data_IF_380824307537
#
_entry.id   IF_380824307537
#
_cell.length_a   1.000
_cell.length_b   1.000
_cell.length_c   1.000
_cell.angle_alpha   90.00
_cell.angle_beta   90.00
_cell.angle_gamma   90.00
#
_symmetry.space_group_name_H-M   'P 1'
#
loop_
_entity.id
_entity.type
_entity.pdbx_description
1 polymer ?
#
# COMPACT_ATOMS: atom_id res chain seq x y z
N UNK A 1 -10.97 -40.50 -4.03
CA UNK A 1 -10.70 -39.59 -2.83
C UNK A 1 -10.69 -37.76 -3.31
N UNK A 2 -11.51 -37.02 -3.19
CA UNK A 2 -11.36 -35.66 -3.53
C UNK A 2 -10.42 -34.98 -2.30
N UNK A 3 -9.29 -34.49 -3.29
CA UNK A 3 -8.29 -33.50 -2.38
C UNK A 3 -9.31 -32.24 -2.26
N UNK A 4 -9.09 -32.04 -0.81
CA UNK A 4 -10.10 -30.63 -0.48
C UNK A 4 -8.52 -29.71 -0.63
N UNK A 5 -8.91 -28.74 -1.24
CA UNK A 5 -8.21 -27.27 -1.25
C UNK A 5 -8.34 -26.53 -0.38
N UNK A 6 -7.79 -26.25 0.51
CA UNK A 6 -7.41 -25.45 1.86
C UNK A 6 -7.49 -24.11 1.54
N UNK A 7 -8.04 -23.32 1.75
CA UNK A 7 -8.43 -22.03 1.11
C UNK A 7 -7.94 -21.35 2.92
N UNK A 8 -6.23 -20.72 2.68
CA UNK A 8 -6.25 -19.93 3.63
C UNK A 8 -6.77 -19.00 3.67
N UNK A 9 -7.76 -18.63 4.75
CA UNK A 9 -8.42 -17.55 4.85
C UNK A 9 -7.51 -16.43 5.83
N UNK A 10 -7.25 -15.89 4.80
CA UNK A 10 -6.05 -14.44 5.58
C UNK A 10 -7.41 -13.46 6.68
N UNK A 11 -7.56 -13.49 8.23
CA UNK A 11 -7.72 -13.43 9.00
C UNK A 11 -7.26 -11.18 8.93
N UNK A 12 -8.11 -10.63 8.22
CA UNK A 12 -8.25 -9.09 8.29
C UNK A 12 -8.52 -9.08 9.65
N UNK A 13 -8.25 -8.40 10.93
CA UNK A 13 -7.97 -7.60 11.69
C UNK A 13 -7.83 -6.38 11.69
N UNK A 14 -9.11 -5.40 11.71
CA UNK A 14 -9.11 -3.97 11.25
C UNK A 14 -7.94 -3.70 12.02
N UNK A 15 -7.19 -2.99 10.90
CA UNK A 15 -5.69 -1.75 11.27
C UNK A 15 -6.81 -0.56 11.91
N UNK A 16 -6.16 -0.43 13.51
CA UNK A 16 -6.68 0.65 14.31
C UNK A 16 -6.67 2.02 13.49
N UNK A 17 -8.25 2.22 13.06
CA UNK A 17 -8.33 3.75 12.28
C UNK A 17 -6.78 4.93 13.15
N UNK A 18 -6.31 5.13 12.70
CA UNK A 18 -5.12 6.45 13.04
C UNK A 18 -5.61 7.65 13.03
N UNK A 19 -5.98 8.74 13.88
CA UNK A 19 -6.70 10.18 14.02
C UNK A 19 -5.97 10.80 12.65
N UNK A 20 -7.45 11.12 12.10
CA UNK A 20 -7.42 12.00 10.42
C UNK A 20 -8.26 13.32 11.05
N UNK A 21 -6.81 14.34 10.75
CA UNK A 21 -8.05 15.88 10.74
C UNK A 21 -8.77 16.09 9.68
N UNK A 22 -9.93 16.87 10.51
CA UNK A 22 -10.95 16.84 9.78
C UNK A 22 -10.47 18.01 8.84
N UNK A 23 -10.21 17.97 7.54
CA UNK A 23 -10.88 19.46 6.44
C UNK A 23 -11.93 20.02 6.49
N UNK A 24 -11.72 21.44 7.05
CA UNK A 24 -12.81 21.95 6.80
C UNK A 24 -13.17 22.59 5.66
N UNK A 25 -14.68 23.00 5.33
CA UNK A 25 -14.84 22.38 3.69
C UNK A 25 -15.14 24.05 4.18
N UNK A 26 -14.56 25.05 3.50
CA UNK A 26 -14.70 26.09 2.44
C UNK A 26 -15.10 26.01 1.27
N UNK A 27 -16.08 26.42 1.08
CA UNK A 27 -17.13 25.92 -0.07
C UNK A 27 -16.62 25.93 -1.75
N UNK A 28 -17.09 24.65 -2.56
CA UNK A 28 -16.58 24.70 -4.06
C UNK A 28 -15.45 24.53 -4.44
N UNK A 29 -15.86 23.38 -5.61
CA UNK A 29 -14.81 22.74 -6.44
C UNK A 29 -14.26 21.26 -5.19
N UNK A 30 -14.19 20.20 -5.82
CA UNK A 30 -13.68 18.99 -4.85
C UNK A 30 -12.30 19.37 -5.55
N UNK A 31 -11.38 19.99 -4.55
CA UNK A 31 -9.81 20.78 -4.50
C UNK A 31 -9.22 19.56 -4.40
N UNK A 32 -8.46 18.72 -5.48
CA UNK A 32 -7.88 17.85 -5.05
C UNK A 32 -6.26 18.77 -4.53
N UNK A 33 -6.26 17.79 -3.48
CA UNK A 33 -4.80 18.41 -2.44
C UNK A 33 -3.40 17.48 -2.58
N UNK A 34 -2.58 18.30 -3.09
CA UNK A 34 -1.59 17.53 -2.93
C UNK A 34 -0.67 17.16 -2.15
N UNK A 35 -0.14 15.94 -1.96
CA UNK A 35 1.02 15.83 -0.96
C UNK A 35 2.44 16.31 -0.57
N UNK A 36 3.07 16.80 0.14
CA UNK A 36 4.06 17.78 -0.10
C UNK A 36 5.32 16.41 0.48
N UNK A 37 5.27 16.29 1.98
CA UNK A 37 6.24 15.25 2.51
C UNK A 37 5.88 14.42 3.61
N UNK A 38 6.52 13.37 3.72
CA UNK A 38 6.29 12.12 4.40
C UNK A 38 7.37 12.32 5.34
N UNK A 39 6.45 11.81 6.76
CA UNK A 39 7.57 11.44 8.11
C UNK A 39 7.56 10.29 8.49
N UNK A 40 8.24 9.72 8.87
CA UNK A 40 8.68 8.41 9.24
C UNK A 40 8.06 8.33 10.20
N UNK A 41 7.01 7.77 10.94
CA UNK A 41 7.59 7.28 12.79
C UNK A 41 7.72 5.81 12.56
N UNK A 42 7.84 5.24 12.17
CA UNK A 42 8.69 4.00 12.69
C UNK A 42 9.06 2.80 11.19
N UNK A 43 9.86 2.31 11.01
CA UNK A 43 9.81 1.12 9.83
C UNK A 43 11.02 0.20 10.02
N UNK A 44 10.25 -1.02 9.77
CA UNK A 44 10.86 -2.30 9.26
C UNK A 44 12.24 -2.57 8.32
N UNK A 45 11.77 -1.46 7.26
CA UNK A 45 12.97 -1.40 6.23
C UNK A 45 14.17 -0.58 6.36
N UNK A 46 15.25 -1.35 5.69
CA UNK A 46 16.34 -0.84 6.05
C UNK A 46 16.30 0.63 5.08
N UNK A 47 15.60 1.16 4.48
CA UNK A 47 15.71 2.06 3.75
C UNK A 47 14.81 3.56 4.59
N UNK A 48 14.48 2.87 5.24
CA UNK A 48 13.52 4.42 6.05
C UNK A 48 13.50 4.33 7.35
N UNK A 49 14.43 5.62 7.48
CA UNK A 49 14.49 5.84 8.92
C UNK A 49 13.69 6.20 9.75
N UNK A 50 13.41 6.08 11.27
CA UNK A 50 13.00 6.47 12.00
C UNK A 50 13.29 8.30 12.29
N UNK A 51 12.17 9.05 12.19
CA UNK A 51 11.80 11.02 12.15
C UNK A 51 12.63 11.36 11.30
N UNK A 52 12.87 10.55 9.89
CA UNK A 52 12.46 11.51 8.70
C UNK A 52 12.00 11.59 8.25
N UNK A 53 12.09 12.82 7.70
CA UNK A 53 11.34 13.65 6.64
C UNK A 53 11.73 13.53 5.03
N UNK A 54 10.98 13.36 4.10
CA UNK A 54 10.87 13.65 2.66
C UNK A 54 10.21 13.98 2.22
N UNK A 55 10.69 14.78 0.91
CA UNK A 55 9.28 15.25 -0.07
C UNK A 55 8.92 13.96 -0.46
N UNK A 56 7.46 14.55 -1.07
CA UNK A 56 6.69 12.96 -1.03
C UNK A 56 7.27 12.44 -2.28
N UNK A 57 7.80 12.72 -3.23
CA UNK A 57 8.00 12.17 -4.78
C UNK A 57 9.42 11.58 -4.04
N UNK A 58 10.33 12.23 -3.31
CA UNK A 58 11.32 11.11 -3.06
C UNK A 58 11.26 10.03 -2.27
N UNK A 59 9.72 10.52 -1.23
CA UNK A 59 9.38 8.73 -0.48
C UNK A 59 8.90 7.74 -0.77
N UNK A 60 8.20 8.36 -2.46
CA UNK A 60 7.55 7.25 -3.49
C UNK A 60 8.50 6.40 -3.91
N UNK A 61 9.45 6.63 -4.73
CA UNK A 61 10.55 6.26 -4.91
C UNK A 61 11.76 5.27 -3.66
N UNK A 62 11.51 5.68 -2.60
CA UNK A 62 12.33 5.06 -1.64
C UNK A 62 11.29 3.87 -1.21
N UNK A 63 10.46 4.52 -0.93
CA UNK A 63 9.37 3.09 -0.72
C UNK A 63 9.21 1.75 -2.08
N UNK A 64 8.83 2.48 -2.90
CA UNK A 64 8.83 1.33 -4.23
C UNK A 64 10.18 0.41 -3.89
N UNK A 65 11.55 1.19 -4.21
CA UNK A 65 12.46 0.36 -3.71
C UNK A 65 12.59 -0.65 -2.31
N UNK A 66 12.25 -0.36 -1.32
CA UNK A 66 11.83 -0.84 -0.50
C UNK A 66 10.45 -2.29 -0.56
N UNK A 67 9.66 -2.23 -1.66
CA UNK A 67 9.07 -2.98 -1.82
C UNK A 67 9.61 -3.80 -2.51
N UNK A 68 10.73 -3.83 -3.63
CA UNK A 68 11.16 -4.96 -4.40
C UNK A 68 12.82 -5.32 -3.74
N UNK A 69 12.72 -5.22 -3.08
CA UNK A 69 13.51 -5.76 -1.90
C UNK A 69 13.55 -7.08 -1.54
N UNK A 70 11.56 -7.24 -1.58
CA UNK A 70 10.91 -7.96 -1.22
C UNK A 70 9.84 -8.97 -2.07
N UNK A 71 10.76 -9.37 -3.02
CA UNK A 71 10.04 -10.06 -4.47
C UNK A 71 9.81 -11.67 -4.16
N UNK A 72 9.82 -12.05 -3.07
CA UNK A 72 9.32 -13.30 -2.86
C UNK A 72 7.77 -13.83 -1.91
N UNK A 73 7.91 -12.88 -1.72
CA UNK A 73 6.94 -12.41 -0.32
C UNK A 73 7.28 -11.59 1.09
N UNK A 74 6.63 -12.06 1.97
CA UNK A 74 6.83 -10.82 3.15
C UNK A 74 6.83 -9.41 2.94
N UNK A 75 7.16 -8.15 3.57
CA UNK A 75 7.40 -6.83 3.41
C UNK A 75 7.79 -6.15 4.95
N UNK A 76 8.04 -4.98 4.38
CA UNK A 76 8.70 -4.01 5.65
C UNK A 76 7.70 -3.46 5.88
N UNK A 77 7.09 -3.25 7.22
CA UNK A 77 6.10 -2.35 7.84
C UNK A 77 6.64 -0.90 7.70
N UNK A 78 5.72 0.26 7.33
CA UNK A 78 6.56 1.50 7.94
C UNK A 78 4.91 2.47 8.48
N UNK A 79 5.07 3.26 9.33
CA UNK A 79 4.32 4.42 10.15
C UNK A 79 4.61 5.50 9.86
N UNK A 80 3.85 6.23 9.26
CA UNK A 80 4.06 7.26 8.10
C UNK A 80 2.96 8.40 8.42
N UNK A 81 3.65 9.32 8.75
CA UNK A 81 2.07 10.66 8.11
C UNK A 81 2.69 11.73 6.81
N UNK A 82 1.63 11.28 6.18
CA UNK A 82 1.55 12.14 5.09
C UNK A 82 1.16 14.24 5.04
N UNK A 83 1.99 15.02 5.04
CA UNK A 83 1.24 16.26 5.07
C UNK A 83 0.99 16.52 3.82
N UNK A 84 -0.06 17.89 3.17
CA UNK A 84 -0.52 17.84 2.04
C UNK A 84 -0.63 19.16 2.23
N UNK A 85 -1.15 19.77 1.30
CA UNK A 85 -1.62 21.38 0.91
C UNK A 85 -2.33 21.71 1.51
N UNK A 86 -2.41 23.13 2.42
CA UNK A 86 -3.65 23.14 3.41
C UNK A 86 -3.74 22.90 4.69
N UNK A 87 -2.04 22.20 5.06
CA UNK A 87 -1.63 21.47 6.68
C UNK A 87 -2.60 20.13 7.04
N UNK A 88 -3.38 19.31 5.84
CA UNK A 88 -4.09 18.09 6.12
C UNK A 88 -2.87 16.74 6.44
N UNK A 89 -3.02 16.08 7.13
CA UNK A 89 -2.63 15.57 7.64
C UNK A 89 -2.80 14.17 7.69
N UNK A 90 -2.50 13.29 7.11
CA UNK A 90 -2.62 11.23 6.59
C UNK A 90 -1.69 10.93 7.25
N UNK A 91 -2.07 9.83 8.70
CA UNK A 91 -1.22 9.40 9.08
C UNK A 91 -1.51 7.59 8.81
N UNK A 92 -1.37 6.73 8.55
CA UNK A 92 -1.23 5.19 8.27
C UNK A 92 0.31 4.70 8.41
N UNK A 93 -0.09 3.09 8.14
CA UNK A 93 0.51 1.82 7.90
C UNK A 93 0.57 1.70 6.94
N UNK A 94 1.60 1.53 6.10
CA UNK A 94 1.85 0.57 4.73
C UNK A 94 2.46 -0.62 5.03
N UNK A 95 2.34 -1.16 4.17
CA UNK A 95 2.71 -2.70 4.14
C UNK A 95 3.63 -3.22 2.78
N UNK A 96 5.33 -2.47 2.89
CA UNK A 96 5.85 -2.31 1.52
C UNK A 96 6.37 -3.85 0.99
N UNK A 97 5.71 -4.24 0.24
CA UNK A 97 6.41 -5.36 -0.44
C UNK A 97 6.10 -6.01 -1.88
N UNK A 98 6.50 -6.89 -2.21
CA UNK A 98 5.51 -7.04 -3.76
C UNK A 98 4.90 -7.98 -3.44
N UNK A 99 4.23 -8.67 -4.44
CA UNK A 99 3.04 -9.95 -4.39
C UNK A 99 1.88 -9.79 -3.99
N UNK A 100 1.36 -8.51 -4.23
CA UNK A 100 -0.38 -8.01 -3.17
C UNK A 100 -0.42 -7.08 -2.16
N UNK A 101 0.92 -6.66 -1.55
CA UNK A 101 1.86 -6.25 -0.98
C UNK A 101 1.65 -4.59 -1.55
N UNK A 102 2.01 -2.99 -0.81
CA UNK A 102 2.15 -1.80 -1.37
C UNK A 102 3.67 -1.31 -1.51
N UNK A 103 3.29 -0.74 -2.78
CA UNK A 103 4.48 0.02 -3.19
C UNK A 103 4.95 1.28 -3.06
N UNK A 104 4.45 1.54 -2.14
CA UNK A 104 3.76 3.55 -1.25
C UNK A 104 2.87 3.65 -1.19
N UNK A 105 2.82 5.25 -0.46
CA UNK A 105 1.43 5.28 0.07
C UNK A 105 0.80 5.67 -1.04
N UNK A 106 0.99 6.27 -2.18
CA UNK A 106 -0.14 6.21 -3.45
C UNK A 106 -0.51 5.46 -3.79
N UNK A 107 0.21 4.06 -4.01
CA UNK A 107 -0.33 2.72 -4.11
C UNK A 107 -1.28 2.35 -2.87
N UNK A 108 -0.95 2.23 -1.81
CA UNK A 108 -1.84 2.03 -0.54
C UNK A 108 -3.25 2.94 -0.55
N UNK A 109 -3.28 4.39 -0.93
CA UNK A 109 -4.37 4.93 -1.55
C UNK A 109 -5.45 4.45 -2.48
N UNK A 110 -4.57 3.90 -3.50
CA UNK A 110 -5.29 3.61 -4.77
C UNK A 110 -5.98 2.00 -4.73
N UNK A 111 -5.12 1.65 -3.47
CA UNK A 111 -5.85 -0.49 -3.11
C UNK A 111 -6.85 0.07 -2.44
N UNK A 112 -7.48 1.06 -1.49
CA UNK A 112 -8.52 1.04 -1.04
C UNK A 112 -9.41 1.30 -1.61
N UNK A 113 -9.35 2.27 -2.83
CA UNK A 113 -10.19 2.44 -3.47
C UNK A 113 -10.72 1.66 -4.14
N UNK A 114 -9.28 0.95 -4.88
CA UNK A 114 -10.26 -0.15 -5.68
C UNK A 114 -11.19 -0.83 -4.85
N UNK A 115 -10.39 -1.54 -3.09
CA UNK A 115 -10.65 -2.72 -2.71
C UNK A 115 -12.61 -1.84 -2.40
N UNK A 116 -12.46 -1.22 -1.62
CA UNK A 116 -14.07 -0.09 -1.43
C UNK A 116 -15.21 0.08 -2.90
N UNK A 117 -14.74 -0.35 -3.92
CA UNK A 117 -15.70 -0.33 -5.07
C UNK A 117 -16.22 -2.16 -5.49
N UNK A 118 -14.93 -2.72 -5.26
CA UNK A 118 -15.39 -4.34 -5.29
C UNK A 118 -16.04 -4.59 -4.05
N UNK A 119 -16.12 -4.28 -3.14
CA UNK A 119 -16.93 -4.68 -1.86
C UNK A 119 -18.19 -4.46 -2.07
N UNK A 120 -18.74 -3.07 -2.95
CA UNK A 120 -20.33 -2.22 -3.06
C UNK A 120 -21.09 -3.61 -3.44
N UNK A 121 -20.81 -5.02 -4.54
CA UNK A 121 -21.21 -5.71 -5.01
C UNK A 121 -21.04 -7.21 -4.08
N UNK A 122 -20.15 -7.40 -3.90
CA UNK A 122 -19.57 -8.90 -2.89
C UNK A 122 -19.79 -8.55 -1.30
N UNK A 123 -19.76 -7.58 -0.62
CA UNK A 123 -20.19 -6.94 1.02
C UNK A 123 -20.66 -5.72 1.12
N UNK A 124 -22.33 -5.41 0.77
CA UNK A 124 -22.44 -3.90 0.97
C UNK A 124 -22.66 -3.51 2.26
N UNK A 125 -22.65 -4.14 3.46
CA UNK A 125 -22.40 -3.78 4.60
C UNK A 125 -20.87 -3.97 5.20
N UNK A 126 -19.94 -3.95 4.49
CA UNK A 126 -18.70 -3.75 5.07
C UNK A 126 -18.21 -2.49 5.49
N UNK A 127 -17.44 -2.16 6.52
CA UNK A 127 -17.08 -1.05 7.48
C UNK A 127 -17.09 0.18 6.40
N UNK A 128 -15.96 0.09 5.04
CA UNK A 128 -15.67 1.44 4.14
C UNK A 128 -17.48 1.76 4.08
N UNK A 129 -18.43 1.05 3.72
CA UNK A 129 -19.35 1.67 2.77
C UNK A 129 -20.42 1.66 4.02
N UNK A 130 -20.81 1.42 5.26
CA UNK A 130 -21.56 1.86 6.11
C UNK A 130 -21.28 2.61 7.04
N UNK A 131 -19.61 2.52 8.05
CA UNK A 131 -19.43 3.14 8.91
C UNK A 131 -19.06 4.36 8.16
N UNK A 132 -19.56 5.81 9.26
CA UNK A 132 -19.06 7.08 8.64
C UNK A 132 -17.50 7.43 8.17
N UNK A 133 -16.84 7.25 9.11
CA UNK A 133 -15.52 6.98 9.06
C UNK A 133 -14.64 6.40 7.82
N UNK A 134 -15.14 5.47 7.74
CA UNK A 134 -14.60 4.69 6.71
C UNK A 134 -15.40 5.18 5.18
N UNK A 135 -16.52 5.68 5.23
CA UNK A 135 -17.63 6.81 3.94
C UNK A 135 -16.53 8.08 3.96
N UNK A 136 -16.22 8.66 5.22
CA UNK A 136 -14.88 9.70 5.17
C UNK A 136 -13.94 9.66 4.60
N UNK A 137 -13.27 8.52 4.96
CA UNK A 137 -11.73 7.94 4.64
C UNK A 137 -11.89 7.82 3.05
N UNK A 138 -13.10 7.12 2.33
CA UNK A 138 -13.29 7.18 0.75
C UNK A 138 -13.42 8.51 0.23
N UNK A 139 -13.67 9.57 1.03
CA UNK A 139 -14.07 10.29 0.20
C UNK A 139 -13.06 11.24 0.19
N UNK A 140 -12.24 11.53 1.46
CA UNK A 140 -10.86 12.05 1.92
C UNK A 140 -10.01 11.45 0.53
N UNK A 141 -9.45 10.16 0.40
CA UNK A 141 -9.06 9.42 -0.35
C UNK A 141 -9.18 10.08 -2.01
N UNK A 142 -10.38 10.23 -2.02
CA UNK A 142 -10.48 10.80 -3.51
C UNK A 142 -9.92 12.26 -3.92
N UNK A 143 -10.25 12.75 -2.71
CA UNK A 143 -9.45 14.31 -3.20
C UNK A 143 -7.89 14.13 -2.99
N UNK A 144 -7.56 13.18 -2.94
CA UNK A 144 -5.45 13.16 -3.01
C UNK A 144 -4.96 13.19 -4.40
N UNK A 145 -4.53 13.89 -4.97
CA UNK A 145 -3.50 14.38 -6.19
C UNK A 145 -2.60 13.51 -6.45
N UNK A 146 -2.94 12.17 -6.65
CA UNK A 146 -1.32 11.32 -6.66
C UNK A 146 -1.27 10.62 -8.03
N UNK A 147 -0.37 10.17 -8.47
CA UNK A 147 0.46 10.04 -9.41
C UNK A 147 0.32 8.67 -10.07
N UNK A 148 -1.27 8.62 -10.67
CA UNK A 148 -1.76 7.15 -11.12
C UNK A 148 -1.00 6.56 -12.22
N UNK A 149 -0.11 7.15 -12.89
CA UNK A 149 0.97 6.49 -14.04
C UNK A 149 1.83 5.79 -13.36
N UNK A 150 2.70 6.43 -11.88
CA UNK A 150 4.01 6.45 -11.78
C UNK A 150 3.61 5.18 -10.70
N UNK A 151 1.90 4.86 -10.24
CA UNK A 151 1.84 3.41 -9.35
C UNK A 151 1.35 2.40 -10.31
N UNK A 152 1.05 2.79 -11.55
CA UNK A 152 1.00 2.19 -12.56
C UNK A 152 2.47 1.20 -12.88
N UNK A 153 3.39 1.69 -13.40
CA UNK A 153 4.41 1.84 -13.22
C UNK A 153 5.29 1.00 -12.10
N UNK A 154 5.14 1.47 -11.14
CA UNK A 154 5.65 0.59 -9.54
C UNK A 154 5.07 -0.97 -9.61
N UNK A 155 3.88 -0.81 -10.01
CA UNK A 155 2.85 -2.05 -9.84
C UNK A 155 3.55 -2.89 -10.75
N UNK A 156 3.57 -2.56 -11.94
CA UNK A 156 4.02 -3.42 -13.33
C UNK A 156 5.78 -3.69 -12.77
N UNK A 157 6.62 -2.91 -12.06
CA UNK A 157 7.83 -3.08 -11.81
C UNK A 157 8.22 -4.29 -10.87
N UNK A 158 6.96 -3.99 -9.73
CA UNK A 158 7.06 -5.25 -8.76
C UNK A 158 6.41 -6.56 -9.49
N UNK A 159 5.18 -6.79 -10.62
CA UNK A 159 5.27 -7.63 -10.96
C UNK A 159 6.43 -8.65 -11.89
N UNK A 160 7.12 -7.71 -12.48
CA UNK A 160 8.44 -8.64 -13.27
C UNK A 160 9.06 -8.54 -12.19
N UNK A 161 10.08 -8.15 -11.04
CA UNK A 161 10.20 -8.38 -9.92
C UNK A 161 10.00 -9.86 -9.38
N UNK A 162 8.71 -10.02 -9.01
CA UNK A 162 8.11 -11.25 -8.65
C UNK A 162 8.29 -12.03 -10.20
N UNK A 163 7.95 -11.73 -10.88
CA UNK A 163 8.81 -13.14 -12.10
C UNK A 163 9.81 -13.28 -12.26
N UNK A 164 10.71 -12.13 -12.10
CA UNK A 164 12.28 -12.92 -11.85
C UNK A 164 12.65 -13.76 -11.12
N UNK A 165 12.17 -13.14 -9.87
CA UNK A 165 12.75 -13.86 -8.67
C UNK A 165 12.25 -15.88 -8.46
N UNK A 166 11.11 -15.56 -9.14
CA UNK A 166 10.23 -17.06 -9.15
C UNK A 166 10.79 -17.63 -10.07
N UNK A 167 11.30 -17.30 -10.92
CA UNK A 167 12.41 -18.34 -12.08
C UNK A 167 13.43 -18.46 -11.60
N UNK A 168 14.32 -17.34 -11.07
CA UNK A 168 15.97 -17.64 -10.25
C UNK A 168 15.39 -18.98 -9.08
N UNK A 169 14.31 -18.55 -8.61
CA UNK A 169 14.17 -20.10 -7.16
C UNK A 169 13.99 -20.99 -7.59
N UNK A 170 13.42 -21.31 -9.00
CA UNK A 170 12.79 -22.34 -8.98
C UNK A 170 14.22 -23.26 -10.31
N UNK A 171 14.99 -22.64 -10.78
CA UNK A 171 16.23 -22.59 -11.61
C UNK A 171 17.06 -23.24 -10.58
N UNK A 172 17.51 -22.74 -8.78
CA UNK A 172 18.50 -23.31 -7.78
C UNK A 172 17.49 -24.24 -7.02
N UNK A 173 16.26 -24.53 -7.35
CA UNK A 173 16.02 -25.67 -6.87
C UNK A 173 16.23 -27.10 -7.09
N UNK A 174 15.99 -26.79 -8.91
CA UNK A 174 16.43 -27.77 -10.05
C UNK A 174 17.66 -28.04 -9.67
N UNK A 175 18.75 -27.37 -9.90
CA UNK A 175 19.97 -27.46 -9.81
C UNK A 175 20.43 -27.91 -8.55
N UNK A 176 19.56 -27.77 -7.07
CA UNK A 176 20.31 -27.99 -5.96
C UNK A 176 19.50 -29.56 -5.96
N UNK A 177 18.96 -30.12 -6.72
CA UNK A 177 18.60 -31.60 -6.17
C UNK A 177 19.09 -32.55 -7.43
N UNK A 178 19.66 -32.00 -8.74
CA UNK A 178 20.64 -32.46 -9.63
C UNK A 178 21.88 -32.44 -9.08
N UNK A 179 22.45 -31.97 -8.42
CA UNK A 179 23.88 -32.03 -7.73
C UNK A 179 23.26 -33.16 -6.36
N UNK A 180 22.79 -33.47 -5.81
CA UNK A 180 22.19 -34.63 -4.98
C UNK A 180 22.17 -36.03 -5.06
N UNK A 181 22.27 -36.37 -6.49
CA UNK A 181 22.10 -37.29 -6.88
C UNK A 181 23.58 -38.48 -7.68
#
# INVERSE_FOLDING_TARGET
MPHSLSLHTHSTKPAKASNVSPLHPSGSTTMKVAPLSVLIHWSESSRLQTDEEFEFEIFEAIALKAALDNPLGGYDKAEVTVKFEGGHLHRCRIDLGCGGNEIGFADHCFRILEYSESLKKSEPNHWYLTNPQGKELIELLKTYQLNRQQVANGRQSAFEKVRVAKAQNKGMVQTRCEVKQ
#
